data_IF_548496288207
#
_entry.id   IF_548496288207
#
_cell.length_a   1.000
_cell.length_b   1.000
_cell.length_c   1.000
_cell.angle_alpha   90.00
_cell.angle_beta   90.00
_cell.angle_gamma   90.00
#
_symmetry.space_group_name_H-M   'P 1'
#
loop_
_entity.id
_entity.type
_entity.pdbx_description
1 polymer ?
#
# COMPACT_ATOMS: atom_id res chain seq x y z
N UNK A 1 -1.56 38.49 20.90
CA UNK A 1 -0.65 39.14 20.80
C UNK A 1 -0.01 39.09 19.51
N UNK A 2 0.05 40.73 19.08
CA UNK A 2 0.60 40.98 17.88
C UNK A 2 1.82 41.39 17.47
N UNK A 3 2.73 41.10 16.61
CA UNK A 3 3.92 42.10 16.09
C UNK A 3 4.20 41.50 14.77
N UNK A 4 3.92 41.48 13.61
CA UNK A 4 4.84 42.46 12.31
C UNK A 4 6.39 42.04 12.17
N UNK A 5 6.90 41.70 11.51
CA UNK A 5 6.83 42.58 9.51
C UNK A 5 7.60 43.29 9.98
N UNK A 6 9.04 43.74 9.79
CA UNK A 6 9.73 44.29 8.64
C UNK A 6 11.39 44.75 8.97
N UNK A 7 11.75 43.70 7.39
CA UNK A 7 12.96 44.34 7.44
C UNK A 7 14.13 44.37 8.09
N UNK A 8 15.02 43.70 7.42
CA UNK A 8 17.30 44.39 7.34
C UNK A 8 17.43 43.97 6.08
N UNK A 9 18.34 45.03 5.41
CA UNK A 9 18.76 45.00 3.93
C UNK A 9 20.16 44.10 3.64
N UNK A 10 20.49 44.05 2.64
CA UNK A 10 21.34 43.76 1.52
C UNK A 10 22.87 44.27 1.95
N UNK A 11 23.26 43.52 1.17
CA UNK A 11 24.79 43.09 1.15
C UNK A 11 25.20 43.16 -0.79
N UNK A 12 25.46 44.15 -1.35
CA UNK A 12 25.88 44.20 -2.82
C UNK A 12 27.21 44.00 -3.28
N UNK A 13 27.10 42.65 -3.95
CA UNK A 13 29.17 42.29 -4.60
C UNK A 13 28.83 42.57 -6.19
N UNK A 14 29.89 43.08 -6.46
CA UNK A 14 30.04 43.08 -8.19
C UNK A 14 30.94 42.44 -8.79
N UNK A 15 30.33 41.27 -9.59
CA UNK A 15 31.85 40.76 -10.46
C UNK A 15 31.12 41.05 -11.92
N UNK A 16 32.00 41.71 -12.78
CA UNK A 16 32.70 42.16 -14.02
C UNK A 16 32.11 41.33 -15.30
N UNK A 17 31.53 42.45 -16.05
CA UNK A 17 31.44 41.49 -17.45
C UNK A 17 33.04 41.85 -18.26
N UNK A 18 32.74 40.40 -19.02
CA UNK A 18 33.81 40.13 -20.20
C UNK A 18 32.55 40.17 -21.30
N UNK A 19 32.63 40.44 -22.53
CA UNK A 19 32.73 40.39 -23.15
C UNK A 19 33.60 39.63 -23.95
N UNK A 20 33.02 38.36 -24.43
CA UNK A 20 33.72 37.87 -25.10
C UNK A 20 32.87 37.36 -26.74
N UNK A 21 33.55 37.83 -27.22
CA UNK A 21 33.04 38.26 -29.27
C UNK A 21 32.96 36.30 -29.52
N UNK A 22 31.87 36.10 -29.79
CA UNK A 22 31.90 34.87 -30.41
C UNK A 22 32.12 35.26 -31.91
N UNK A 23 32.38 34.43 -32.77
CA UNK A 23 32.86 34.33 -34.21
C UNK A 23 31.68 33.56 -34.52
N UNK A 24 30.93 33.98 -35.38
CA UNK A 24 29.23 33.11 -36.33
C UNK A 24 29.93 32.09 -36.83
N UNK A 25 30.19 30.96 -35.49
CA UNK A 25 29.86 29.48 -36.85
C UNK A 25 28.93 29.19 -36.94
N UNK A 26 28.54 29.53 -38.20
CA UNK A 26 27.02 28.75 -38.95
C UNK A 26 27.27 27.75 -38.92
N UNK A 27 26.84 26.50 -37.61
CA UNK A 27 26.34 25.10 -37.32
C UNK A 27 25.13 25.17 -38.28
N UNK A 28 25.38 24.25 -39.11
CA UNK A 28 24.37 23.90 -40.46
C UNK A 28 23.30 23.28 -39.39
N UNK A 29 22.36 23.28 -38.94
CA UNK A 29 21.42 23.00 -38.37
C UNK A 29 20.88 21.90 -39.55
N UNK A 30 21.07 20.48 -39.59
CA UNK A 30 20.65 19.45 -40.16
C UNK A 30 19.08 19.80 -39.38
N UNK A 31 18.24 19.91 -40.14
CA UNK A 31 16.60 19.68 -39.61
C UNK A 31 16.47 18.29 -39.73
N UNK A 32 16.74 17.37 -38.67
CA UNK A 32 16.21 15.88 -38.63
C UNK A 32 14.65 17.00 -37.67
N UNK A 33 14.02 17.55 -38.36
CA UNK A 33 12.19 17.49 -37.39
C UNK A 33 12.06 15.63 -36.77
N UNK A 34 12.57 15.65 -35.95
CA UNK A 34 12.18 14.39 -35.20
C UNK A 34 10.25 15.46 -34.84
N UNK A 35 9.17 14.19 -35.31
CA UNK A 35 8.10 14.62 -35.63
C UNK A 35 7.57 14.42 -33.69
N UNK A 36 7.33 15.83 -33.08
CA UNK A 36 6.95 15.76 -31.73
C UNK A 36 5.75 14.62 -31.37
N UNK A 37 5.24 14.33 -32.48
CA UNK A 37 4.32 12.86 -31.53
C UNK A 37 5.37 11.77 -31.41
N UNK A 38 6.28 11.13 -31.80
CA UNK A 38 6.88 10.25 -31.85
C UNK A 38 7.49 10.70 -30.40
N UNK A 39 8.28 11.89 -30.19
CA UNK A 39 8.59 12.03 -28.34
C UNK A 39 7.84 11.78 -27.51
N UNK A 40 6.56 12.08 -27.99
CA UNK A 40 5.58 12.09 -26.76
C UNK A 40 5.04 10.38 -26.22
N UNK A 41 4.79 9.75 -27.35
CA UNK A 41 4.69 8.19 -27.28
C UNK A 41 6.00 7.56 -26.57
N UNK A 42 7.24 8.32 -26.79
CA UNK A 42 8.34 7.31 -25.91
C UNK A 42 8.57 7.71 -24.69
N UNK A 43 8.19 9.20 -24.43
CA UNK A 43 7.86 9.38 -23.08
C UNK A 43 6.41 9.02 -21.65
N UNK A 44 5.57 8.57 -23.08
CA UNK A 44 4.51 8.00 -22.51
C UNK A 44 4.66 6.32 -21.95
N UNK A 45 5.93 5.82 -23.17
CA UNK A 45 6.16 4.43 -22.71
C UNK A 45 6.94 4.45 -21.33
N UNK A 46 8.15 5.21 -21.36
CA UNK A 46 8.78 5.72 -20.36
C UNK A 46 8.32 5.62 -19.00
N UNK A 47 7.17 6.58 -18.98
CA UNK A 47 6.77 7.02 -17.66
C UNK A 47 5.97 5.73 -17.19
N UNK A 48 5.62 4.83 -18.08
CA UNK A 48 4.72 3.70 -17.95
C UNK A 48 5.54 2.60 -17.52
N UNK A 49 6.53 2.30 -17.84
CA UNK A 49 7.96 1.29 -17.59
C UNK A 49 8.29 1.73 -17.04
N UNK A 50 8.53 2.91 -16.07
CA UNK A 50 9.08 3.47 -14.64
C UNK A 50 7.86 3.23 -13.33
N UNK A 51 6.73 3.35 -13.45
CA UNK A 51 5.46 3.29 -13.18
C UNK A 51 4.89 1.88 -12.54
N UNK A 52 5.23 0.88 -13.58
CA UNK A 52 5.36 -0.56 -13.93
C UNK A 52 6.36 -1.11 -12.59
N UNK A 53 7.52 -0.12 -12.71
CA UNK A 53 9.07 -0.91 -11.59
C UNK A 53 8.59 -0.34 -10.37
N UNK A 54 8.23 1.10 -10.42
CA UNK A 54 7.64 1.11 -8.79
C UNK A 54 6.95 0.39 -8.20
N UNK A 55 5.71 0.39 -8.95
CA UNK A 55 4.74 -0.89 -8.18
C UNK A 55 5.21 -2.07 -7.94
N UNK A 56 6.56 -2.61 -9.15
CA UNK A 56 6.94 -4.12 -8.23
C UNK A 56 7.63 -4.17 -7.67
N UNK A 57 8.22 -3.07 -7.30
CA UNK A 57 9.37 -2.55 -5.85
C UNK A 57 8.36 -2.11 -4.63
N UNK A 58 7.27 -1.98 -4.84
CA UNK A 58 6.27 -1.54 -3.72
C UNK A 58 5.11 -3.08 -3.42
N UNK A 59 5.35 -4.11 -4.06
CA UNK A 59 4.51 -5.28 -4.29
C UNK A 59 6.20 -6.34 -3.53
N UNK A 60 6.90 -6.05 -4.09
CA UNK A 60 8.01 -6.81 -3.39
C UNK A 60 8.62 -6.22 -1.82
N UNK A 61 8.57 -5.26 -1.79
CA UNK A 61 8.94 -4.57 -0.53
C UNK A 61 7.37 -5.08 0.26
N UNK A 62 6.00 -5.41 0.02
CA UNK A 62 4.96 -6.28 1.04
C UNK A 62 5.51 -7.94 0.91
N UNK A 63 5.65 -8.30 0.16
CA UNK A 63 5.53 -9.79 0.05
C UNK A 63 6.57 -10.35 0.47
N UNK A 64 7.68 -9.36 1.30
CA UNK A 64 9.27 -9.66 2.16
C UNK A 64 8.93 -8.93 3.34
N UNK A 65 7.38 -8.41 3.48
CA UNK A 65 7.53 -8.09 5.01
C UNK A 65 6.90 -9.30 5.87
N UNK A 66 6.18 -8.59 6.78
CA UNK A 66 5.85 -9.32 8.10
C UNK A 66 4.24 -9.44 7.81
N UNK A 67 3.72 -9.21 6.85
CA UNK A 67 2.43 -8.75 6.86
C UNK A 67 1.95 -9.48 5.55
N UNK A 68 0.87 -10.39 5.71
CA UNK A 68 0.25 -11.01 5.19
C UNK A 68 -0.87 -11.06 4.11
N UNK A 69 -1.36 -11.97 3.49
CA UNK A 69 -2.89 -11.63 2.64
C UNK A 69 -4.43 -10.93 3.15
N UNK A 70 -4.57 -11.36 4.36
CA UNK A 70 -5.23 -11.14 5.16
C UNK A 70 -5.27 -9.29 5.58
N UNK A 71 -3.92 -9.31 6.11
CA UNK A 71 -3.35 -7.54 6.27
C UNK A 71 -3.85 -6.51 5.09
N UNK A 72 -3.46 -7.11 3.70
CA UNK A 72 -3.85 -6.57 3.04
C UNK A 72 -5.26 -6.36 2.20
N UNK A 73 -5.65 -7.47 3.00
CA UNK A 73 -7.11 -7.36 2.47
C UNK A 73 -8.20 -6.70 3.48
N UNK A 74 -8.14 -6.69 4.70
CA UNK A 74 -8.11 -5.91 5.54
C UNK A 74 -8.27 -4.49 5.25
N UNK A 75 -7.24 -3.89 4.82
CA UNK A 75 -6.83 -2.60 4.52
C UNK A 75 -7.60 -1.88 3.11
N UNK A 76 -6.97 -3.14 1.94
CA UNK A 76 -8.23 -3.24 1.01
C UNK A 76 -10.04 -2.21 1.30
N UNK A 77 -10.50 -3.19 1.99
CA UNK A 77 -11.69 -2.81 2.21
C UNK A 77 -11.56 -1.52 3.31
N UNK A 78 -10.70 -1.58 3.97
CA UNK A 78 -11.23 0.03 4.81
C UNK A 78 -10.32 1.26 4.12
N UNK A 79 -9.68 1.09 2.87
CA UNK A 79 -8.91 2.19 2.11
C UNK A 79 -10.04 1.92 0.37
N UNK A 80 -11.15 1.07 0.81
CA UNK A 80 -11.91 1.51 -0.36
C UNK A 80 -11.03 1.26 -1.86
N UNK A 81 -9.75 0.21 -1.69
CA UNK A 81 -9.19 -0.05 -3.19
C UNK A 81 -9.25 -1.75 -3.27
N UNK A 82 -8.37 -1.63 -4.49
CA UNK A 82 -8.49 -3.24 -4.61
C UNK A 82 -7.25 -3.85 -3.23
N UNK A 83 -7.11 -5.13 -3.47
CA UNK A 83 -6.15 -6.19 -2.29
C UNK A 83 -4.82 -5.75 -3.40
N UNK A 84 -4.58 -5.32 -4.36
CA UNK A 84 -3.61 -5.39 -5.27
C UNK A 84 -2.81 -3.99 -4.93
N UNK A 85 -4.02 -2.92 -5.00
CA UNK A 85 -3.68 -1.78 -4.77
C UNK A 85 -3.12 -1.49 -3.44
N UNK A 86 -3.86 -2.20 -2.04
CA UNK A 86 -3.54 -2.36 -0.97
C UNK A 86 -1.98 -2.64 -0.60
N UNK A 87 -1.53 -3.89 -0.88
CA UNK A 87 -0.44 -4.40 -1.10
C UNK A 87 0.13 -2.89 -1.60
N UNK A 88 0.21 -2.74 -2.63
CA UNK A 88 1.32 -1.88 -3.05
C UNK A 88 1.48 -0.58 -2.24
N UNK A 89 0.39 -0.38 -1.49
CA UNK A 89 0.51 1.07 -0.69
C UNK A 89 1.29 0.61 0.29
N UNK A 90 0.99 -0.61 1.19
CA UNK A 90 1.30 -1.53 2.21
C UNK A 90 3.31 -1.24 1.76
N UNK A 91 3.35 -1.76 0.55
CA UNK A 91 4.87 -1.64 0.21
C UNK A 91 5.68 -0.52 0.16
N UNK A 92 5.00 0.37 -0.23
CA UNK A 92 5.41 1.52 -0.32
C UNK A 92 5.87 2.31 0.84
N UNK A 93 5.14 2.34 1.94
CA UNK A 93 4.76 2.16 3.25
C UNK A 93 6.14 1.87 4.11
N UNK A 94 6.35 0.58 3.97
CA UNK A 94 7.46 0.16 3.96
C UNK A 94 8.49 0.21 3.02
N UNK A 95 8.91 0.62 2.21
CA UNK A 95 9.98 1.40 1.74
C UNK A 95 10.69 3.00 2.27
N UNK A 96 9.31 3.62 2.48
CA UNK A 96 9.27 5.11 3.01
C UNK A 96 10.17 4.47 4.92
N UNK A 97 9.98 3.53 5.19
CA UNK A 97 10.56 2.81 6.63
C UNK A 97 9.68 3.52 7.70
N UNK A 98 10.75 3.68 8.86
CA UNK A 98 10.13 3.07 10.19
C UNK A 98 8.86 4.18 10.78
N UNK A 99 9.52 5.19 10.15
CA UNK A 99 7.79 6.36 10.43
C UNK A 99 6.93 5.30 9.65
N UNK A 100 6.95 5.51 8.50
CA UNK A 100 5.30 5.17 8.10
C UNK A 100 5.20 3.28 7.95
N UNK A 101 6.00 2.84 8.52
CA UNK A 101 5.58 1.50 8.99
C UNK A 101 4.56 1.99 10.55
N UNK A 102 5.25 2.78 11.20
CA UNK A 102 4.27 3.15 12.83
C UNK A 102 2.51 3.27 11.80
N UNK A 103 2.77 4.33 10.65
CA UNK A 103 1.41 4.87 10.32
C UNK A 103 0.60 3.38 10.13
N UNK A 104 1.46 2.85 9.34
CA UNK A 104 0.92 1.90 8.54
C UNK A 104 0.20 0.58 9.78
N UNK A 105 0.57 0.74 10.58
CA UNK A 105 0.56 0.08 12.19
C UNK A 105 -0.55 0.45 12.46
N UNK A 106 -1.25 1.48 12.19
CA UNK A 106 -2.14 2.32 12.70
C UNK A 106 -3.35 2.39 11.90
N UNK A 107 -3.26 1.91 10.63
CA UNK A 107 -4.33 1.85 9.82
C UNK A 107 -4.63 0.53 9.87
N UNK A 108 -3.74 -0.04 10.38
CA UNK A 108 -4.30 -2.02 10.52
C UNK A 108 -5.23 -2.17 11.57
N UNK A 109 -4.39 -0.86 13.16
CA UNK A 109 -5.65 -1.20 13.91
C UNK A 109 -7.18 -0.50 13.68
N UNK A 110 -6.91 0.46 12.97
CA UNK A 110 -8.44 1.07 12.68
C UNK A 110 -9.09 -0.01 11.82
N UNK A 111 -8.27 -0.63 10.86
CA UNK A 111 -9.02 -1.35 9.81
C UNK A 111 -9.79 -2.45 10.38
N UNK A 112 -9.03 -3.07 11.26
CA UNK A 112 -9.34 -4.43 12.28
C UNK A 112 -10.23 -3.75 13.10
N UNK A 113 -10.51 -3.00 13.98
CA UNK A 113 -11.43 -2.47 14.66
C UNK A 113 -12.96 -2.35 13.60
N UNK A 114 -12.75 -1.46 12.82
CA UNK A 114 -13.69 -1.22 11.89
C UNK A 114 -14.15 -2.73 11.57
N UNK A 115 -13.48 -3.48 11.19
CA UNK A 115 -14.31 -4.87 10.38
C UNK A 115 -14.67 -5.48 11.69
N UNK A 116 -13.91 -6.01 12.83
CA UNK A 116 -14.55 -6.31 14.07
C UNK A 116 -16.05 -6.30 14.42
N UNK A 117 -16.08 -4.82 14.22
CA UNK A 117 -17.65 -3.99 14.33
C UNK A 117 -18.71 -4.59 13.66
N UNK A 118 -18.75 -4.55 12.59
CA UNK A 118 -19.38 -5.17 11.13
C UNK A 118 -20.09 -6.63 11.46
N UNK A 119 -18.69 -7.54 12.62
CA UNK A 119 -19.24 -9.45 13.06
C UNK A 119 -19.87 -9.73 14.23
N UNK A 120 -20.37 -7.81 14.94
CA UNK A 120 -20.73 -8.18 16.45
C UNK A 120 -22.11 -8.32 16.07
N UNK A 121 -23.30 -8.32 14.88
CA UNK A 121 -24.83 -8.40 14.61
C UNK A 121 -24.63 -10.02 14.67
N UNK A 122 -26.06 -10.01 15.00
CA UNK A 122 -27.13 -11.42 15.45
C UNK A 122 -26.51 -12.33 14.05
N UNK A 123 -26.62 -11.63 12.41
CA UNK A 123 -26.03 -11.92 11.21
C UNK A 123 -25.40 -11.62 10.73
N UNK A 124 -24.03 -11.58 10.96
CA UNK A 124 -22.57 -11.07 10.55
C UNK A 124 -22.34 -11.83 8.85
N UNK A 125 -21.65 -10.82 8.40
CA UNK A 125 -21.46 -10.92 7.01
C UNK A 125 -20.17 -11.41 7.19
N UNK A 126 -19.97 -12.92 7.28
CA UNK A 126 -18.33 -13.70 6.81
C UNK A 126 -17.85 -13.81 5.80
N UNK A 127 -17.17 -12.32 4.97
CA UNK A 127 -17.06 -12.29 4.17
C UNK A 127 -15.40 -12.73 3.57
N UNK A 128 -14.50 -12.65 4.82
CA UNK A 128 -13.12 -13.32 4.67
C UNK A 128 -13.46 -14.90 4.54
N UNK A 129 -13.72 -15.46 5.54
CA UNK A 129 -14.10 -16.65 5.85
C UNK A 129 -14.07 -17.24 4.75
N UNK A 130 -15.87 -16.91 3.75
CA UNK A 130 -16.09 -17.17 2.33
C UNK A 130 -14.84 -17.23 1.52
N UNK A 131 -14.19 -15.95 0.91
CA UNK A 131 -13.36 -15.87 0.54
C UNK A 131 -11.88 -16.22 0.69
N UNK A 132 -12.01 -17.83 1.99
CA UNK A 132 -10.41 -17.95 2.63
C UNK A 132 -10.90 -19.75 1.51
N UNK A 133 -9.98 -20.60 2.48
CA UNK A 133 -9.93 -22.07 1.71
C UNK A 133 -10.76 -22.41 2.73
N UNK A 134 -10.85 -22.26 4.06
CA UNK A 134 -11.61 -22.71 5.16
C UNK A 134 -13.26 -23.21 4.68
N UNK A 135 -13.06 -24.56 4.66
CA UNK A 135 -14.69 -25.10 4.65
C UNK A 135 -15.95 -25.84 5.86
N UNK A 136 -17.03 -25.65 5.77
CA UNK A 136 -17.76 -26.29 6.46
C UNK A 136 -17.04 -27.55 7.61
N UNK A 137 -16.23 -28.48 6.93
CA UNK A 137 -15.49 -29.32 7.12
C UNK A 137 -14.58 -29.06 8.57
N UNK A 138 -13.55 -27.90 8.25
CA UNK A 138 -13.09 -27.29 8.97
C UNK A 138 -13.52 -26.83 10.47
N UNK A 139 -14.81 -26.09 10.17
CA UNK A 139 -15.29 -25.47 10.89
C UNK A 139 -16.11 -26.34 11.80
N UNK A 140 -16.49 -27.62 11.58
CA UNK A 140 -16.90 -28.39 12.47
C UNK A 140 -16.04 -29.06 13.64
N UNK A 141 -14.44 -29.41 12.71
CA UNK A 141 -13.32 -29.54 13.64
C UNK A 141 -12.90 -28.51 14.75
N UNK A 142 -12.96 -27.82 14.22
CA UNK A 142 -12.47 -26.54 15.04
C UNK A 142 -13.68 -26.10 16.42
N UNK A 143 -15.14 -26.28 15.98
CA UNK A 143 -16.04 -26.11 16.84
C UNK A 143 -16.08 -27.08 17.73
N UNK A 144 -15.22 -28.26 17.55
CA UNK A 144 -15.14 -29.18 18.42
C UNK A 144 -14.17 -29.17 19.30
N UNK A 145 -12.93 -28.83 18.74
CA UNK A 145 -11.47 -28.19 19.19
C UNK A 145 -11.71 -26.87 20.29
N UNK A 146 -12.49 -25.76 19.97
CA UNK A 146 -12.43 -24.64 20.79
C UNK A 146 -13.72 -24.75 21.34
N UNK A 147 -14.19 -25.76 21.59
CA UNK A 147 -15.51 -25.81 22.85
C UNK A 147 -16.51 -24.96 22.28
N UNK A 148 -16.87 -24.75 20.59
CA UNK A 148 -17.79 -23.83 20.40
C UNK A 148 -19.08 -24.77 19.68
N UNK A 149 -20.65 -24.41 20.38
CA UNK A 149 -21.24 -24.95 20.28
C UNK A 149 -21.83 -25.02 18.98
N UNK A 150 -21.57 -24.48 18.04
CA UNK A 150 -21.52 -25.41 16.84
C UNK A 150 -20.79 -24.87 15.51
N UNK A 151 -20.63 -25.46 14.41
CA UNK A 151 -19.87 -24.95 13.68
C UNK A 151 -19.98 -23.48 12.95
N UNK A 152 -21.18 -23.03 13.52
CA UNK A 152 -21.29 -20.98 13.12
C UNK A 152 -20.50 -20.64 14.01
N UNK A 153 -20.68 -20.78 15.05
CA UNK A 153 -19.63 -19.72 16.12
C UNK A 153 -18.18 -20.19 15.59
N UNK A 154 -17.23 -21.76 15.50
CA UNK A 154 -16.54 -21.56 14.91
C UNK A 154 -15.86 -20.70 13.63
N UNK A 155 -17.01 -20.65 12.36
CA UNK A 155 -16.94 -19.83 11.76
C UNK A 155 -16.84 -18.54 11.70
N UNK A 156 -17.62 -17.46 12.38
CA UNK A 156 -17.82 -16.44 13.30
C UNK A 156 -15.78 -16.22 14.12
N UNK A 157 -14.96 -17.06 14.64
CA UNK A 157 -14.03 -17.39 15.45
C UNK A 157 -12.95 -17.49 14.26
N UNK A 158 -13.15 -18.24 13.00
CA UNK A 158 -12.33 -18.12 11.89
C UNK A 158 -11.99 -16.59 11.31
N UNK A 159 -13.30 -16.05 10.84
CA UNK A 159 -13.43 -14.55 10.39
C UNK A 159 -12.19 -13.67 11.72
N UNK A 160 -12.57 -13.76 12.39
CA UNK A 160 -12.34 -12.77 13.34
C UNK A 160 -10.40 -13.00 13.70
N UNK A 161 -10.21 -14.25 13.27
CA UNK A 161 -8.76 -14.59 13.48
C UNK A 161 -8.06 -14.35 12.14
N UNK A 162 -8.82 -14.02 10.77
CA UNK A 162 -8.74 -13.60 9.55
C UNK A 162 -8.30 -11.81 9.46
N UNK A 163 -9.37 -11.28 10.43
CA UNK A 163 -9.25 -10.03 10.32
C UNK A 163 -8.38 -9.27 11.35
N UNK A 164 -7.79 -9.92 12.44
CA UNK A 164 -7.17 -9.87 13.34
C UNK A 164 -5.12 -10.44 12.13
N UNK A 165 -5.31 -10.58 11.16
CA UNK A 165 -3.99 -11.49 10.54
C UNK A 165 -3.57 -12.71 11.19
N UNK A 166 -4.41 -13.15 12.23
CA UNK A 166 -4.24 -14.72 13.08
C UNK A 166 -4.14 -16.04 12.06
N UNK A 167 -4.15 -15.91 11.18
CA UNK A 167 -4.62 -17.32 10.29
C UNK A 167 -3.27 -18.41 10.86
N UNK A 168 -2.53 -18.17 11.04
CA UNK A 168 -2.01 -19.47 12.00
C UNK A 168 -2.25 -20.04 13.10
N UNK A 169 -3.29 -19.45 13.62
CA UNK A 169 -4.06 -20.13 15.26
C UNK A 169 -4.95 -20.82 14.54
N UNK A 170 -5.34 -20.62 13.46
CA UNK A 170 -6.28 -21.73 12.52
C UNK A 170 -5.60 -22.62 12.12
N UNK A 171 -4.47 -22.67 11.55
CA UNK A 171 -3.48 -23.65 10.73
C UNK A 171 -3.27 -24.84 12.24
N UNK A 172 -3.09 -24.09 13.06
CA UNK A 172 -2.35 -25.03 13.98
C UNK A 172 -3.53 -25.84 14.75
N UNK A 173 -4.47 -25.16 14.87
CA UNK A 173 -5.79 -25.80 15.08
C UNK A 173 -6.16 -27.06 14.43
N UNK A 174 -6.16 -26.68 13.49
CA UNK A 174 -6.77 -27.82 12.61
C UNK A 174 -5.44 -29.03 12.16
N UNK A 175 -4.30 -28.50 12.47
CA UNK A 175 -3.48 -30.03 12.77
C UNK A 175 -3.38 -30.26 13.91
N UNK A 176 -3.71 -29.64 14.73
CA UNK A 176 -4.00 -30.47 16.24
C UNK A 176 -4.88 -32.12 16.03
N UNK A 177 -4.58 -32.82 16.55
CA UNK A 177 -4.80 -34.19 16.90
C UNK A 177 -5.58 -34.56 17.58
#
# INVERSE_FOLDING_TARGET
>A
MKCNLKILLLSLGLLVSSVSTISNVNAQLTNQTLPKKALSVEQNALIKAATKQVKEKELKAFFNSKYDYWDARVLADYWGQSVSEAKARMGRKILWGKSDVAILEQFLVDARIQALQKIQGSNPSLELYSNSGYNYNDAEKLAKLWGEPSPWEAKIRIEKNLILGQREVIEQALQAR
#
